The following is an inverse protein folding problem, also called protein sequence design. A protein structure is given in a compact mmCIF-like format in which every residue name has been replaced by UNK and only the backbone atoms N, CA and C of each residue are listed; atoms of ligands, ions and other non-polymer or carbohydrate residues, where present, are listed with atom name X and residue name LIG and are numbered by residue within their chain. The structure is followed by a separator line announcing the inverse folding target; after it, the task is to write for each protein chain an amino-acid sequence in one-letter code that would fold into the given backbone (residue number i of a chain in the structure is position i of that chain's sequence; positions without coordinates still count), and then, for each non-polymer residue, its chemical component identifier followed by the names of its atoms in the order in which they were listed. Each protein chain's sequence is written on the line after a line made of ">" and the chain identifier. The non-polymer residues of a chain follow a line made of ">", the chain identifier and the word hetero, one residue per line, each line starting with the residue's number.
data_IF_628961424449
#
_entry.id   IF_628961424449
#
_cell.length_a   1.000
_cell.length_b   1.000
_cell.length_c   1.000
_cell.angle_alpha   90.00
_cell.angle_beta   90.00
_cell.angle_gamma   90.00
#
_symmetry.space_group_name_H-M   'P 1'
#
loop_
_entity.id
_entity.type
_entity.pdbx_description
1 polymer ?
#
# COMPACT_ATOMS: atom_id res chain seq x y z
N UNK A 1 -13.65 26.32 3.38
CA UNK A 1 -12.27 26.28 3.31
C UNK A 1 -11.54 25.51 1.90
N UNK A 2 -11.48 26.22 0.65
CA UNK A 2 -10.88 25.40 -0.35
C UNK A 2 -9.14 24.94 0.66
N UNK A 3 -9.28 23.32 0.65
CA UNK A 3 -7.83 22.73 1.01
C UNK A 3 -7.08 23.30 -0.22
N UNK A 4 -6.15 23.82 -0.03
CA UNK A 4 -4.78 24.32 -1.10
C UNK A 4 -4.54 23.07 -0.80
N UNK A 5 -4.31 21.92 -1.89
CA UNK A 5 -3.83 20.57 -1.90
C UNK A 5 -2.98 21.40 -2.81
N UNK A 6 -1.35 21.55 -2.29
CA UNK A 6 -0.54 21.50 -2.66
C UNK A 6 0.15 20.31 -3.65
N UNK A 7 0.00 21.14 -5.01
CA UNK A 7 -0.01 19.52 -6.02
C UNK A 7 1.42 19.25 -6.03
N UNK A 8 1.82 18.33 -5.57
CA UNK A 8 2.99 17.60 -5.90
C UNK A 8 2.63 16.67 -7.18
N UNK A 9 3.11 17.20 -8.59
CA UNK A 9 3.16 17.21 -9.98
C UNK A 9 4.01 15.65 -10.41
N UNK A 10 3.86 14.30 -9.71
CA UNK A 10 4.66 13.27 -10.64
C UNK A 10 5.44 12.99 -11.49
N UNK A 11 4.23 13.44 -12.67
CA UNK A 11 4.62 13.33 -13.88
C UNK A 11 5.67 14.41 -14.57
N UNK A 12 5.63 15.70 -13.57
CA UNK A 12 6.35 17.19 -14.08
C UNK A 12 8.01 17.08 -13.14
N UNK A 13 7.41 16.68 -12.14
CA UNK A 13 8.25 17.08 -10.91
C UNK A 13 9.72 16.04 -11.31
N UNK A 14 10.74 16.51 -10.95
CA UNK A 14 11.99 15.58 -11.40
C UNK A 14 11.63 14.33 -9.67
N UNK A 15 12.10 12.78 -9.76
CA UNK A 15 11.68 12.16 -8.93
C UNK A 15 13.20 12.42 -7.79
N UNK A 16 12.63 12.62 -6.60
CA UNK A 16 13.05 12.79 -5.71
C UNK A 16 14.55 11.77 -5.28
N UNK A 17 15.36 12.25 -5.13
CA UNK A 17 17.10 11.27 -4.54
C UNK A 17 16.56 10.36 -3.35
N UNK A 18 17.09 9.50 -2.95
CA UNK A 18 16.68 9.00 -1.95
C UNK A 18 17.15 9.99 -0.73
N UNK A 19 18.26 10.80 -0.58
CA UNK A 19 18.57 11.67 0.32
C UNK A 19 18.01 12.80 0.73
N UNK A 20 17.04 13.19 -0.82
CA UNK A 20 15.53 13.99 -0.22
C UNK A 20 14.88 13.67 0.75
N UNK A 21 13.83 12.22 0.11
CA UNK A 21 13.29 11.33 0.93
C UNK A 21 13.77 11.09 2.33
N UNK A 22 14.79 10.80 2.54
CA UNK A 22 15.31 10.75 3.77
C UNK A 22 15.22 11.81 4.74
N UNK A 23 15.81 12.70 4.09
CA UNK A 23 15.37 14.44 5.02
C UNK A 23 14.20 14.96 5.27
N UNK A 24 13.22 14.57 4.39
CA UNK A 24 12.12 14.87 4.30
C UNK A 24 11.01 13.66 5.32
N UNK A 25 11.56 12.54 5.63
CA UNK A 25 10.65 11.48 6.40
C UNK A 25 11.04 12.21 7.78
N UNK A 26 12.40 12.51 7.99
CA UNK A 26 13.30 12.75 9.16
C UNK A 26 12.66 14.91 9.99
N UNK A 27 11.79 15.49 8.65
CA UNK A 27 11.08 16.17 8.98
C UNK A 27 9.85 16.28 9.42
N UNK A 28 9.35 14.82 8.96
CA UNK A 28 8.02 14.20 9.09
C UNK A 28 8.32 13.54 10.51
N UNK A 29 8.83 13.15 10.69
CA UNK A 29 9.20 12.36 12.21
C UNK A 29 9.29 13.21 13.43
N UNK A 30 9.57 14.67 13.19
CA UNK A 30 10.10 15.77 14.00
C UNK A 30 8.53 16.29 14.13
N UNK A 31 7.76 16.44 13.02
CA UNK A 31 6.24 17.46 13.31
C UNK A 31 5.57 16.37 13.89
N UNK A 32 5.83 15.17 13.51
CA UNK A 32 4.44 13.88 13.98
C UNK A 32 5.23 13.59 15.77
N UNK A 33 4.49 14.58 16.43
CA UNK A 33 4.41 13.97 17.61
C UNK A 33 3.60 13.32 18.12
N UNK A 34 3.59 12.26 19.11
CA UNK A 34 3.14 11.35 19.29
C UNK A 34 1.60 10.91 18.71
N UNK A 35 1.39 10.38 17.47
CA UNK A 35 0.21 10.55 16.83
C UNK A 35 -1.14 10.13 17.77
N UNK A 36 -2.34 10.85 17.82
CA UNK A 36 -3.70 10.54 18.46
C UNK A 36 -3.71 8.82 17.81
N UNK A 37 -3.52 7.99 18.73
CA UNK A 37 -4.01 6.16 18.48
C UNK A 37 -4.90 6.45 18.38
N UNK A 38 -5.88 7.30 17.61
CA UNK A 38 -7.42 7.09 17.24
C UNK A 38 -7.60 6.16 16.24
N UNK A 39 -6.53 5.05 16.20
CA UNK A 39 -6.49 3.52 15.03
C UNK A 39 -7.12 3.00 16.53
N UNK A 40 -8.96 2.99 15.96
CA UNK A 40 -9.27 1.62 17.17
C UNK A 40 -8.32 0.57 17.50
N UNK A 41 -7.66 0.17 18.57
CA UNK A 41 -7.75 -0.62 18.57
C UNK A 41 -7.76 -2.38 18.07
N UNK A 42 -7.10 -3.05 17.22
CA UNK A 42 -7.83 -4.06 16.43
C UNK A 42 -8.26 -4.86 17.54
N UNK A 43 -9.41 -5.64 16.86
CA UNK A 43 -10.57 -5.72 17.78
C UNK A 43 -9.72 -7.21 18.24
N UNK A 44 -9.68 -7.47 19.96
CA UNK A 44 -8.86 -8.15 20.72
C UNK A 44 -9.70 -9.31 20.10
N UNK A 45 -8.95 -10.50 20.19
CA UNK A 45 -9.19 -11.91 20.00
C UNK A 45 -10.47 -12.58 20.88
N UNK A 46 -11.40 -13.02 20.48
CA UNK A 46 -12.81 -13.62 20.69
C UNK A 46 -11.91 -14.78 21.28
N UNK A 47 -10.38 -15.26 21.48
CA UNK A 47 -9.88 -16.33 21.90
C UNK A 47 -9.63 -16.01 23.38
N UNK A 48 -9.58 -17.64 24.54
CA UNK A 48 -9.31 -16.70 25.60
C UNK A 48 -7.80 -16.78 25.47
N UNK A 49 -6.96 -16.19 26.56
CA UNK A 49 -5.46 -15.94 26.46
C UNK A 49 -4.91 -17.37 26.41
N UNK A 50 -5.23 -18.16 27.02
CA UNK A 50 -4.88 -19.85 26.67
C UNK A 50 -4.25 -20.13 25.36
N UNK A 51 -5.82 -19.80 24.59
CA UNK A 51 -5.89 -20.10 23.26
C UNK A 51 -4.90 -19.73 22.34
N UNK A 52 -4.68 -18.09 22.43
CA UNK A 52 -4.05 -17.35 21.76
C UNK A 52 -2.75 -17.29 21.94
N UNK A 53 -2.24 -17.91 22.96
CA UNK A 53 -0.80 -18.20 23.58
C UNK A 53 -0.18 -19.66 22.39
N UNK A 54 -1.61 -20.68 22.84
CA UNK A 54 -1.89 -22.00 22.17
C UNK A 54 -1.62 -21.73 20.26
N UNK A 55 -1.95 -20.52 20.20
CA UNK A 55 -2.20 -20.34 18.58
C UNK A 55 -0.49 -19.48 17.87
N UNK A 56 -0.29 -18.97 18.68
CA UNK A 56 1.14 -18.16 18.77
C UNK A 56 2.30 -18.91 18.84
N UNK A 57 2.17 -19.63 19.86
CA UNK A 57 3.12 -21.04 19.76
C UNK A 57 3.07 -21.83 18.31
N UNK A 58 4.16 -21.44 17.13
CA UNK A 58 3.76 -22.06 15.96
C UNK A 58 4.05 -24.41 16.04
N UNK A 59 4.19 -24.59 17.49
CA UNK A 59 4.28 -25.63 17.30
C UNK A 59 2.84 -26.41 17.33
N UNK A 60 2.20 -26.76 16.13
CA UNK A 60 0.99 -27.18 15.73
C UNK A 60 0.99 -28.47 16.36
N UNK A 61 -0.07 -28.92 16.86
CA UNK A 61 -0.08 -30.35 17.85
C UNK A 61 0.35 -31.24 16.85
N UNK A 62 0.74 -32.00 16.94
CA UNK A 62 1.16 -33.73 16.15
C UNK A 62 -0.80 -33.69 16.27
N UNK A 63 -1.84 -34.32 14.77
CA UNK A 63 -2.65 -34.16 14.36
C UNK A 63 -3.11 -35.22 14.87
N UNK A 64 -4.27 -35.43 15.09
CA UNK A 64 -5.01 -36.13 16.52
C UNK A 64 -4.63 -37.48 16.41
N UNK A 65 -4.12 -37.79 17.16
CA UNK A 65 -3.40 -39.46 17.17
C UNK A 65 -4.54 -40.58 16.86
N UNK A 66 -4.60 -41.00 15.34
CA UNK A 66 -5.37 -41.96 14.84
C UNK A 66 -5.04 -43.21 15.61
N UNK A 67 -3.98 -43.41 16.20
CA UNK A 67 -3.60 -44.75 16.46
C UNK A 67 -4.65 -45.25 17.58
N UNK A 68 -5.42 -44.35 18.33
CA UNK A 68 -6.55 -44.73 19.31
C UNK A 68 -7.81 -45.38 18.76
N UNK A 69 -7.73 -45.15 17.13
CA UNK A 69 -8.86 -45.38 16.77
C UNK A 69 -8.32 -46.77 16.01
N UNK A 70 -7.52 -47.01 15.51
CA UNK A 70 -7.00 -48.41 14.91
C UNK A 70 -6.36 -49.23 15.54
N UNK A 71 -6.51 -49.09 16.57
CA UNK A 71 -5.99 -50.21 17.79
C UNK A 71 -7.39 -50.72 18.49
N UNK A 72 -7.83 -52.47 18.55
CA UNK A 72 -8.72 -52.38 19.18
C UNK A 72 -8.44 -53.32 20.60
N UNK A 73 -6.89 -53.72 20.63
CA UNK A 73 -6.85 -54.06 21.97
C UNK A 73 -6.40 -53.08 23.30
N UNK A 74 -6.81 -53.72 24.20
CA UNK A 74 -6.10 -53.03 25.48
C UNK A 74 -4.55 -53.20 25.17
N UNK A 75 -4.01 -52.69 25.98
CA UNK A 75 -2.33 -52.68 26.86
C UNK A 75 -1.84 -54.11 27.13
N UNK A 76 -3.04 -55.24 27.61
CA UNK A 76 -2.92 -56.96 28.17
C UNK A 76 -3.24 -57.46 26.59
N UNK A 77 -3.74 -56.90 25.47
CA UNK A 77 -4.25 -57.76 24.51
C UNK A 77 -5.92 -58.36 24.54
N UNK A 78 -6.45 -57.84 25.32
CA UNK A 78 -8.21 -58.08 25.91
C UNK A 78 -9.07 -57.13 24.60
N UNK A 79 -9.32 -57.45 24.28
CA UNK A 79 -10.41 -56.62 23.15
C UNK A 79 -11.39 -55.66 24.26
N UNK A 80 -11.38 -54.51 24.12
CA UNK A 80 -12.60 -53.72 24.82
C UNK A 80 -13.89 -53.61 23.86
N UNK A 81 -14.75 -54.28 24.21
CA UNK A 81 -16.46 -54.11 24.12
C UNK A 81 -16.39 -52.58 23.42
N UNK A 82 -16.48 -51.93 24.08
CA UNK A 82 -16.95 -50.48 23.79
C UNK A 82 -16.37 -50.20 22.41
N UNK A 83 -14.89 -50.04 22.59
CA UNK A 83 -13.79 -49.64 21.30
C UNK A 83 -14.43 -50.35 19.89
N UNK A 84 -14.86 -52.04 20.32
CA UNK A 84 -14.95 -52.50 19.05
C UNK A 84 -16.11 -52.13 18.38
N UNK A 85 -17.38 -51.82 19.67
CA UNK A 85 -18.82 -51.17 18.84
C UNK A 85 -18.48 -50.15 18.34
N UNK A 86 -17.58 -48.72 18.95
CA UNK A 86 -17.67 -47.70 18.19
C UNK A 86 -16.33 -48.01 17.09
N UNK A 87 -15.95 -48.68 16.91
CA UNK A 87 -15.04 -49.08 15.61
C UNK A 87 -15.94 -49.55 14.45
N UNK A 88 -16.93 -50.38 15.05
CA UNK A 88 -17.73 -51.51 13.97
C UNK A 88 -18.96 -50.28 13.71
N UNK A 89 -19.31 -49.37 14.32
CA UNK A 89 -20.27 -48.31 13.93
C UNK A 89 -19.59 -47.59 12.98
N UNK A 90 -18.45 -46.94 13.16
CA UNK A 90 -17.80 -46.10 12.34
C UNK A 90 -17.11 -46.61 10.97
N UNK A 91 -16.97 -48.23 11.05
CA UNK A 91 -16.93 -48.57 9.66
C UNK A 91 -18.35 -48.94 8.63
N UNK A 92 -19.68 -48.71 9.57
CA UNK A 92 -21.02 -48.50 8.79
C UNK A 92 -20.90 -47.57 7.93
N UNK A 93 -20.89 -46.42 9.24
CA UNK A 93 -20.66 -44.76 8.72
C UNK A 93 -19.86 -44.66 7.44
N UNK A 94 -19.03 -45.10 7.42
CA UNK A 94 -17.71 -44.94 6.51
C UNK A 94 -18.40 -45.64 5.13
N UNK A 95 -18.90 -47.10 5.11
CA UNK A 95 -19.11 -47.45 3.73
C UNK A 95 -20.44 -46.78 3.48
N UNK A 96 -21.09 -46.20 4.18
CA UNK A 96 -22.26 -45.90 3.66
C UNK A 96 -21.93 -44.73 3.10
N UNK A 97 -21.11 -43.64 3.65
CA UNK A 97 -20.40 -41.93 2.99
C UNK A 97 -19.38 -42.59 1.78
N UNK A 98 -18.67 -44.23 1.60
CA UNK A 98 -17.88 -44.25 0.11
C UNK A 98 -19.26 -44.85 -0.78
N UNK A 99 -20.46 -45.39 -0.52
CA UNK A 99 -21.41 -45.54 -1.17
C UNK A 99 -21.92 -44.57 -1.95
N UNK A 100 -22.43 -43.37 -1.09
CA UNK A 100 -22.30 -42.45 -1.70
C UNK A 100 -21.84 -41.35 -1.94
N UNK A 101 -20.25 -41.19 -1.49
CA UNK A 101 -18.83 -40.66 -2.83
C UNK A 101 -18.56 -41.45 -4.49
N UNK A 102 -19.17 -42.94 -4.29
CA UNK A 102 -18.66 -43.88 -5.50
C UNK A 102 -19.57 -43.31 -6.70
N UNK A 103 -21.01 -42.85 -5.79
CA UNK A 103 -22.20 -42.37 -6.88
C UNK A 103 -22.22 -40.63 -7.24
N UNK A 104 -22.05 -40.57 -6.01
CA UNK A 104 -21.99 -38.68 -6.18
C UNK A 104 -20.79 -38.02 -6.76
N UNK A 105 -19.72 -38.48 -6.03
CA UNK A 105 -18.15 -37.99 -5.54
C UNK A 105 -18.01 -37.55 -7.17
N UNK A 106 -18.20 -37.97 -8.49
CA UNK A 106 -17.22 -37.61 -9.48
C UNK A 106 -18.35 -36.10 -9.87
N UNK A 107 -19.81 -36.09 -9.93
CA UNK A 107 -20.07 -35.39 -10.27
C UNK A 107 -20.02 -33.93 -9.08
N UNK A 108 -20.08 -34.28 -8.07
CA UNK A 108 -19.96 -33.19 -6.83
C UNK A 108 -18.79 -32.03 -7.30
N UNK A 109 -17.80 -33.05 -7.72
CA UNK A 109 -15.89 -32.49 -7.84
C UNK A 109 -16.03 -31.41 -9.08
N UNK A 110 -17.00 -31.90 -9.80
CA UNK A 110 -17.06 -31.55 -11.63
C UNK A 110 -17.39 -30.03 -11.10
N UNK A 111 -18.94 -29.92 -10.31
CA UNK A 111 -19.55 -28.65 -10.40
C UNK A 111 -18.45 -28.06 -9.82
N UNK A 112 -18.55 -28.52 -8.18
CA UNK A 112 -17.27 -27.61 -7.61
C UNK A 112 -15.71 -27.33 -8.40
N UNK A 113 -15.65 -27.92 -9.12
CA UNK A 113 -14.56 -27.11 -10.19
C UNK A 113 -15.29 -26.38 -11.42
N UNK A 114 -16.35 -26.41 -11.41
CA UNK A 114 -16.82 -25.36 -12.32
C UNK A 114 -17.34 -23.49 -11.59
N UNK A 115 -18.05 -24.40 -10.68
CA UNK A 115 -17.94 -23.31 -9.43
C UNK A 115 -16.82 -22.59 -9.22
N UNK A 116 -15.79 -23.25 -8.80
CA UNK A 116 -14.85 -22.34 -9.18
C UNK A 116 -13.38 -21.46 -10.07
N UNK A 117 -14.22 -22.06 -11.60
CA UNK A 117 -13.45 -21.68 -12.58
C UNK A 117 -14.69 -20.42 -12.97
N UNK A 118 -16.05 -20.18 -12.31
CA UNK A 118 -16.51 -19.46 -12.58
C UNK A 118 -16.77 -18.03 -11.39
N UNK A 119 -16.30 -18.01 -10.15
CA UNK A 119 -15.53 -17.72 -9.41
C UNK A 119 -13.82 -16.95 -9.80
N UNK A 120 -12.85 -17.65 -10.33
CA UNK A 120 -11.77 -17.34 -11.15
C UNK A 120 -12.35 -16.36 -11.85
N UNK A 121 -12.83 -16.62 -13.32
CA UNK A 121 -13.62 -15.71 -14.07
C UNK A 121 -14.04 -14.20 -13.51
N UNK A 122 -14.73 -14.38 -12.59
CA UNK A 122 -15.35 -13.19 -11.72
C UNK A 122 -14.21 -12.16 -11.73
N UNK A 123 -13.20 -12.95 -10.61
CA UNK A 123 -11.94 -12.22 -10.22
C UNK A 123 -11.10 -11.33 -11.14
N UNK A 124 -11.17 -12.01 -12.08
CA UNK A 124 -10.20 -11.61 -13.50
C UNK A 124 -11.19 -10.67 -14.32
N UNK A 125 -12.54 -10.63 -14.14
CA UNK A 125 -13.02 -9.46 -14.95
C UNK A 125 -13.07 -8.26 -14.00
N UNK A 126 -13.17 -8.05 -13.13
CA UNK A 126 -13.01 -7.26 -11.57
C UNK A 126 -11.81 -6.86 -11.92
N UNK A 127 -10.47 -7.35 -12.01
CA UNK A 127 -9.27 -6.90 -12.07
C UNK A 127 -8.98 -6.04 -13.16
N UNK A 128 -9.67 -6.39 -14.33
CA UNK A 128 -9.36 -6.04 -15.70
C UNK A 128 -10.06 -4.98 -16.07
N UNK A 129 -11.35 -4.38 -14.89
CA UNK A 129 -12.46 -3.35 -14.90
C UNK A 129 -11.68 -2.28 -14.24
N UNK A 130 -11.39 -3.09 -12.79
CA UNK A 130 -10.02 -2.21 -12.01
C UNK A 130 -8.75 -1.13 -12.54
N UNK A 131 -7.82 -2.10 -13.14
CA UNK A 131 -6.97 -1.76 -14.41
C UNK A 131 -7.14 -0.55 -15.57
N UNK A 132 -8.36 -1.05 -16.33
CA UNK A 132 -9.21 -0.30 -17.37
C UNK A 132 -9.14 1.03 -16.47
N UNK A 133 -9.46 1.45 -14.98
CA UNK A 133 -10.20 2.43 -14.63
C UNK A 133 -8.69 3.27 -14.10
N UNK A 134 -7.73 2.62 -13.54
CA UNK A 134 -6.67 2.66 -13.12
C UNK A 134 -6.08 3.30 -14.61
N UNK A 135 -5.68 2.92 -15.81
CA UNK A 135 -4.97 3.89 -16.98
C UNK A 135 -5.79 4.76 -17.39
N UNK A 136 -6.81 4.73 -16.90
CA UNK A 136 -8.02 6.21 -17.48
C UNK A 136 -8.09 7.33 -16.73
N UNK A 137 -7.75 7.20 -15.30
CA UNK A 137 -7.36 8.16 -14.50
C UNK A 137 -5.94 8.83 -14.55
N UNK A 138 -5.21 7.45 -14.54
CA UNK A 138 -3.84 7.68 -14.74
C UNK A 138 -3.41 8.44 -16.08
N UNK A 139 -4.07 8.77 -17.10
CA UNK A 139 -4.02 9.15 -18.46
C UNK A 139 -5.21 10.38 -18.67
N UNK A 140 -5.98 10.88 -17.67
CA UNK A 140 -6.42 12.17 -17.02
C UNK A 140 -5.72 12.52 -16.71
N UNK A 141 -4.52 12.06 -15.61
CA UNK A 141 -4.15 12.98 -14.22
C UNK A 141 -2.73 13.45 -15.16
N UNK A 142 -1.94 12.48 -15.75
CA UNK A 142 -0.84 12.92 -16.82
C UNK A 142 -1.00 13.59 -18.16
N UNK A 143 -2.64 13.79 -18.56
CA UNK A 143 -2.95 15.25 -19.36
C UNK A 143 -2.86 16.97 -18.66
N UNK A 144 -3.89 16.72 -17.48
CA UNK A 144 -3.53 17.69 -16.15
C UNK A 144 -2.91 18.02 -16.05
N UNK A 145 -1.21 16.96 -16.20
CA UNK A 145 0.13 17.69 -15.34
C UNK A 145 0.42 17.91 -16.19
N UNK A 146 0.48 17.83 -17.87
CA UNK A 146 1.34 18.36 -19.23
C UNK A 146 0.68 19.58 -19.32
N UNK A 147 -0.43 20.13 -18.80
CA UNK A 147 -1.03 21.06 -19.69
C UNK A 147 -0.63 22.29 -19.08
N UNK A 148 -0.57 22.08 -17.29
CA UNK A 148 -0.06 23.14 -16.60
C UNK A 148 1.70 23.00 -16.30
N UNK A 149 2.22 22.23 -16.97
CA UNK A 149 3.88 21.86 -16.98
C UNK A 149 4.37 23.06 -18.14
N UNK A 150 3.01 23.41 -19.04
CA UNK A 150 3.88 24.34 -20.19
C UNK A 150 3.44 25.77 -19.40
N UNK A 151 2.74 25.82 -18.82
CA UNK A 151 2.42 26.76 -18.31
C UNK A 151 3.01 27.66 -16.80
N UNK A 152 3.44 26.10 -16.26
CA UNK A 152 4.60 26.81 -15.18
C UNK A 152 5.84 26.67 -15.48
N UNK A 153 6.56 26.29 -16.53
CA UNK A 153 7.40 26.66 -17.36
C UNK A 153 7.96 28.61 -18.22
N UNK A 154 6.50 28.36 -18.38
CA UNK A 154 6.41 30.18 -18.87
C UNK A 154 6.17 30.80 -18.03
N UNK A 155 5.65 30.21 -16.60
CA UNK A 155 5.81 31.52 -15.73
C UNK A 155 6.96 31.81 -14.54
N UNK A 156 7.80 30.23 -15.04
CA UNK A 156 9.19 30.27 -14.19
C UNK A 156 10.35 31.22 -15.35
N UNK A 157 9.80 31.20 -16.67
CA UNK A 157 10.92 31.98 -17.39
C UNK A 157 10.84 33.19 -17.29
N UNK A 158 9.13 33.30 -17.24
CA UNK A 158 8.70 35.24 -17.63
C UNK A 158 9.33 35.31 -16.38
N UNK A 159 9.14 35.09 -14.92
CA UNK A 159 9.66 35.83 -13.72
C UNK A 159 11.17 35.69 -13.80
N UNK A 160 11.97 34.65 -13.90
CA UNK A 160 13.45 35.02 -13.82
C UNK A 160 13.66 36.06 -15.03
N UNK A 161 13.17 36.50 -16.16
CA UNK A 161 13.11 37.22 -17.07
C UNK A 161 13.02 38.63 -16.23
N UNK A 162 11.90 38.84 -15.88
CA UNK A 162 11.60 40.07 -14.87
C UNK A 162 13.21 40.37 -13.70
N UNK A 163 13.00 38.98 -12.97
CA UNK A 163 14.09 39.84 -12.02
C UNK A 163 15.45 39.79 -12.59
N UNK A 164 15.67 39.43 -13.79
CA UNK A 164 16.98 39.76 -14.99
C UNK A 164 16.54 41.29 -14.95
N UNK A 165 15.80 41.64 -15.13
CA UNK A 165 15.29 43.09 -16.02
C UNK A 165 15.65 44.02 -14.61
N UNK A 166 15.19 43.75 -13.37
CA UNK A 166 15.23 44.26 -12.22
C UNK A 166 16.83 44.37 -11.74
N UNK A 167 17.31 43.40 -12.06
CA UNK A 167 18.43 43.29 -11.79
C UNK A 167 19.39 44.31 -12.48
N UNK A 168 19.59 44.24 -13.60
CA UNK A 168 19.73 45.10 -15.20
C UNK A 168 19.65 46.75 -14.65
N UNK A 169 18.07 46.89 -14.44
CA UNK A 169 18.20 48.21 -13.69
C UNK A 169 18.69 48.64 -12.53
N UNK A 170 18.31 47.86 -11.33
CA UNK A 170 19.52 48.28 -10.56
C UNK A 170 20.73 48.74 -10.65
N UNK A 171 21.35 47.72 -11.21
CA UNK A 171 22.96 47.75 -11.74
C UNK A 171 22.98 49.39 -12.47
N UNK A 172 22.74 50.05 -13.78
CA UNK A 172 22.64 50.94 -14.50
C UNK A 172 22.64 52.10 -13.42
N UNK A 173 21.25 52.14 -12.66
CA UNK A 173 20.81 53.27 -11.85
C UNK A 173 22.38 53.19 -10.86
N UNK A 174 22.48 51.98 -10.32
CA UNK A 174 24.07 52.88 -9.56
C UNK A 174 25.29 53.02 -10.10
N UNK A 175 25.16 52.30 -11.55
CA UNK A 175 26.29 53.14 -12.32
C UNK A 175 26.06 54.34 -12.81
N UNK A 176 24.76 54.81 -13.39
CA UNK A 176 24.43 56.34 -13.18
C UNK A 176 24.66 57.21 -11.71
N UNK A 177 24.47 56.73 -10.55
CA UNK A 177 25.00 57.68 -9.41
C UNK A 177 26.36 57.25 -9.24
N UNK A 178 26.89 56.52 -9.32
CA UNK A 178 28.47 56.57 -10.37
C UNK A 178 29.32 57.74 -10.75
N UNK A 179 28.98 57.99 -11.91
CA UNK A 179 28.87 58.45 -13.07
C UNK A 179 28.64 60.17 -12.12
N UNK A 180 27.34 60.41 -11.93
CA UNK A 180 26.87 61.46 -11.65
C UNK A 180 27.84 61.95 -9.93
N UNK A 181 28.34 61.04 -9.47
CA UNK A 181 29.28 61.31 -8.28
C UNK A 181 30.81 61.52 -8.58
N UNK A 182 31.16 61.09 -9.86
CA UNK A 182 32.35 61.34 -10.01
C UNK A 182 32.44 62.71 -11.24
N UNK A 183 31.40 62.97 -11.81
CA UNK A 183 30.81 64.20 -12.61
C UNK A 183 30.99 65.63 -11.59
N UNK A 184 30.50 65.16 -10.08
CA UNK A 184 30.55 66.31 -9.38
C UNK A 184 31.90 66.43 -8.36
N UNK A 185 32.67 65.81 -8.26
CA UNK A 185 34.28 66.07 -8.27
C UNK A 185 34.54 66.39 -9.18
N UNK A 186 34.53 66.42 -10.21
CA UNK A 186 35.18 67.28 -11.54
C UNK A 186 34.75 68.48 -11.37
N UNK A 187 33.69 69.15 -11.06
CA UNK A 187 33.01 70.38 -11.58
C UNK A 187 33.74 70.92 -9.49
N UNK A 188 34.08 70.52 -8.86
CA UNK A 188 34.94 70.73 -7.63
C UNK A 188 36.50 71.11 -7.83
N UNK A 189 36.96 70.44 -8.87
CA UNK A 189 38.13 70.44 -8.94
C UNK A 189 38.58 71.69 -10.37
N UNK A 190 37.30 72.03 -11.16
CA UNK A 190 37.42 73.29 -12.20
C UNK A 190 37.40 74.29 -11.71
N UNK A 191 36.79 74.63 -9.96
CA UNK A 191 36.80 75.90 -10.09
C UNK A 191 37.20 76.60 -8.99
N UNK A 192 38.65 76.13 -8.76
CA UNK A 192 39.56 76.16 -7.78
C UNK A 192 40.80 76.83 -9.19
#
# INVERSE_FOLDING_TARGET
>A
MASIAIPSLPYIDETPSNEQVKAAEALIAEETGPLNTSIPESKKSLLSAAMEEYVSDRKRPKGIDISRYSNLEDTEGNIDLKTAYTALEYTLGRHDAVSALSEFGRVQWLVGNDELDRELKNVDKRLLAAKKNLETVNVSRKRKQNDVADTLQYLEKRWKGLLGDLVDVGVKNALLEAELDSDADEEEEGDE
#
